data_IF_201820272793
#
_entry.id   IF_201820272793
#
_cell.length_a   1.000
_cell.length_b   1.000
_cell.length_c   1.000
_cell.angle_alpha   90.00
_cell.angle_beta   90.00
_cell.angle_gamma   90.00
#
_symmetry.space_group_name_H-M   'P 1'
#
loop_
_entity.id
_entity.type
_entity.pdbx_description
1 polymer ?
#
# COMPACT_ATOMS: atom_id res chain seq x y z
N UNK A 1 -11.79 -20.11 -17.10
CA UNK A 1 -10.54 -20.82 -16.99
C UNK A 1 -9.44 -19.98 -16.06
N UNK A 2 -8.95 -21.31 -15.17
CA UNK A 2 -8.24 -20.20 -14.14
C UNK A 2 -6.83 -20.12 -14.73
N UNK A 3 -6.22 -19.16 -14.08
CA UNK A 3 -4.57 -19.22 -14.40
C UNK A 3 -3.53 -18.21 -13.57
N UNK A 4 -2.59 -18.68 -13.65
CA UNK A 4 -1.55 -18.24 -12.46
C UNK A 4 -0.35 -17.97 -13.54
N UNK A 5 0.22 -16.46 -13.49
CA UNK A 5 1.15 -16.17 -14.24
C UNK A 5 1.93 -15.53 -13.42
N UNK A 6 3.60 -15.45 -13.61
CA UNK A 6 4.33 -15.11 -12.61
C UNK A 6 5.36 -14.08 -14.01
N UNK A 7 5.42 -12.72 -13.08
CA UNK A 7 6.28 -11.19 -13.50
C UNK A 7 8.03 -12.06 -13.33
N UNK A 8 8.91 -11.82 -14.15
CA UNK A 8 10.00 -12.35 -13.75
C UNK A 8 11.13 -11.28 -14.37
N UNK A 9 12.08 -10.97 -12.79
CA UNK A 9 13.00 -9.86 -13.28
C UNK A 9 13.98 -9.97 -14.40
N UNK A 10 14.56 -9.02 -14.75
CA UNK A 10 15.85 -9.18 -15.54
C UNK A 10 15.72 -8.91 -16.78
N UNK A 11 17.11 -8.96 -17.62
CA UNK A 11 16.94 -8.80 -18.91
C UNK A 11 16.41 -10.22 -19.87
N UNK A 12 15.78 -11.02 -19.34
CA UNK A 12 15.03 -12.00 -19.96
C UNK A 12 14.06 -12.28 -19.25
N UNK A 13 13.62 -11.19 -19.03
CA UNK A 13 12.36 -10.99 -17.72
C UNK A 13 11.11 -10.94 -19.04
N UNK A 14 9.77 -11.05 -18.09
CA UNK A 14 8.55 -11.17 -18.81
C UNK A 14 7.51 -12.23 -17.61
N UNK A 15 6.55 -12.17 -18.37
CA UNK A 15 5.09 -13.19 -18.21
C UNK A 15 5.08 -13.84 -18.36
N UNK A 16 5.43 -15.40 -17.52
CA UNK A 16 5.52 -16.77 -17.55
C UNK A 16 4.12 -17.87 -17.19
N UNK A 17 3.54 -18.55 -17.45
CA UNK A 17 2.51 -19.54 -17.06
C UNK A 17 2.97 -20.29 -16.15
N UNK A 18 2.74 -19.76 -14.58
CA UNK A 18 2.87 -21.42 -13.44
C UNK A 18 1.74 -22.51 -13.36
N UNK A 19 0.92 -21.77 -13.33
CA UNK A 19 -0.26 -22.81 -13.19
C UNK A 19 -1.79 -22.54 -14.51
N UNK A 20 -2.31 -23.47 -14.79
CA UNK A 20 -3.51 -23.63 -15.72
C UNK A 20 -4.35 -24.57 -15.63
N UNK A 21 -5.61 -23.88 -15.31
CA UNK A 21 -6.80 -24.82 -14.84
C UNK A 21 -6.77 -25.03 -13.36
N UNK A 22 -6.28 -24.10 -12.77
CA UNK A 22 -5.83 -24.37 -11.14
C UNK A 22 -6.78 -22.52 -10.57
N UNK A 23 -7.97 -22.74 -10.07
CA UNK A 23 -8.13 -21.30 -9.12
C UNK A 23 -7.43 -21.68 -7.48
N UNK A 24 -6.27 -20.51 -7.53
CA UNK A 24 -5.29 -20.24 -6.55
C UNK A 24 -5.80 -19.42 -5.48
N UNK A 25 -7.00 -18.58 -5.77
CA UNK A 25 -7.71 -17.69 -4.92
C UNK A 25 -8.98 -18.10 -4.81
N UNK A 26 -9.31 -18.74 -3.51
CA UNK A 26 -10.98 -18.98 -3.63
C UNK A 26 -11.84 -18.26 -3.00
N UNK A 27 -11.46 -16.87 -2.24
CA UNK A 27 -11.85 -15.91 -1.46
C UNK A 27 -12.04 -14.49 -2.41
N UNK A 28 -12.98 -13.82 -3.37
CA UNK A 28 -13.06 -12.74 -3.71
C UNK A 28 -13.62 -11.97 -2.95
N UNK A 29 -13.09 -10.98 -1.82
CA UNK A 29 -13.89 -10.07 -1.38
C UNK A 29 -15.06 -8.92 -1.93
N UNK A 30 -15.98 -8.98 -1.16
CA UNK A 30 -17.17 -7.94 -1.72
C UNK A 30 -16.42 -6.46 -1.50
N UNK A 31 -16.35 -6.02 -2.54
CA UNK A 31 -16.21 -4.34 -2.85
C UNK A 31 -17.18 -3.38 -2.45
N UNK A 32 -17.78 -3.32 -1.43
CA UNK A 32 -18.95 -2.61 -1.36
C UNK A 32 -18.08 -1.39 -0.50
N UNK A 33 -17.75 -1.38 0.10
CA UNK A 33 -16.90 -0.52 1.09
C UNK A 33 -15.65 0.19 0.25
N UNK A 34 -15.78 0.95 -0.78
CA UNK A 34 -14.64 1.36 -1.10
C UNK A 34 -14.15 2.85 -1.45
N UNK A 35 -12.96 3.48 -1.32
CA UNK A 35 -13.19 5.36 -1.67
C UNK A 35 -11.81 5.30 -1.88
N UNK A 36 -12.07 6.65 -2.69
CA UNK A 36 -10.62 6.97 -3.67
C UNK A 36 -9.22 6.61 -2.59
N UNK A 37 -7.95 6.84 -3.19
CA UNK A 37 -7.35 7.09 -2.36
C UNK A 37 -7.37 8.25 -1.36
N UNK A 38 -6.29 7.88 -0.23
CA UNK A 38 -6.00 9.16 0.47
C UNK A 38 -5.16 8.79 1.27
N UNK A 39 -3.59 9.19 1.66
CA UNK A 39 -2.98 8.90 2.01
C UNK A 39 -2.62 8.92 3.85
N UNK A 40 -4.09 9.87 4.02
CA UNK A 40 -4.48 10.24 5.76
C UNK A 40 -4.80 8.92 6.07
N UNK A 41 -5.83 8.23 5.26
CA UNK A 41 -6.52 7.17 5.54
C UNK A 41 -6.07 6.25 5.91
N UNK A 42 -6.82 5.51 7.26
CA UNK A 42 -6.22 4.22 7.66
C UNK A 42 -7.17 3.52 6.98
N UNK A 43 -6.97 2.50 6.63
CA UNK A 43 -7.91 1.34 6.35
C UNK A 43 -8.46 0.72 7.11
N UNK A 44 -9.89 0.88 7.61
CA UNK A 44 -10.63 -0.26 8.40
C UNK A 44 -11.22 -1.87 7.76
N UNK A 45 -11.49 -2.48 8.76
CA UNK A 45 -11.53 -4.08 8.43
C UNK A 45 -12.40 -3.93 6.81
N UNK A 46 -12.65 -4.42 5.78
CA UNK A 46 -13.24 -4.51 4.97
C UNK A 46 -13.36 -3.42 3.91
N UNK A 47 -12.86 -2.25 4.27
CA UNK A 47 -12.27 -1.12 3.22
C UNK A 47 -11.53 -0.70 2.96
N UNK A 48 -11.77 -0.95 0.77
CA UNK A 48 -10.56 -0.73 -0.35
C UNK A 48 -10.36 0.29 -0.54
N UNK A 49 -9.36 0.99 -1.31
CA UNK A 49 -9.05 1.84 -1.68
C UNK A 49 -9.50 1.39 -3.45
N UNK A 50 -9.55 2.55 -4.27
CA UNK A 50 -9.84 1.99 -5.74
C UNK A 50 -9.51 3.28 -6.62
N UNK A 51 -9.32 2.51 -7.47
CA UNK A 51 -8.78 3.53 -8.58
C UNK A 51 -9.57 3.02 -10.09
N UNK A 52 -10.68 4.08 -10.50
CA UNK A 52 -11.35 4.44 -11.53
C UNK A 52 -10.50 4.26 -12.76
N UNK A 53 -10.80 3.87 -13.96
CA UNK A 53 -10.93 4.26 -14.75
C UNK A 53 -9.28 3.63 -15.39
N UNK A 54 -8.75 2.30 -14.20
CA UNK A 54 -7.70 1.87 -13.99
C UNK A 54 -7.16 1.79 -15.98
N UNK A 55 -7.57 1.20 -16.69
CA UNK A 55 -7.19 1.08 -18.39
C UNK A 55 -6.46 1.81 -19.13
N UNK A 56 -7.01 3.01 -18.28
CA UNK A 56 -6.41 4.33 -18.83
C UNK A 56 -5.78 5.14 -18.73
N UNK A 57 -4.86 4.56 -16.92
CA UNK A 57 -3.88 5.26 -16.69
C UNK A 57 -2.44 5.09 -17.22
N UNK A 58 -1.48 5.54 -17.43
CA UNK A 58 -0.15 5.50 -17.82
C UNK A 58 0.51 4.50 -16.53
N UNK A 59 0.49 3.87 -15.94
CA UNK A 59 1.00 3.16 -14.91
C UNK A 59 -0.03 1.66 -15.30
N UNK A 60 -0.88 1.59 -16.04
CA UNK A 60 -1.93 0.23 -16.38
C UNK A 60 -1.09 -0.62 -17.18
N UNK A 61 -1.19 -1.77 -16.83
CA UNK A 61 -0.04 -2.83 -17.38
C UNK A 61 -0.83 -3.16 -19.04
N UNK A 62 -0.06 -3.99 -19.95
CA UNK A 62 -0.66 -4.13 -21.18
C UNK A 62 -1.55 -5.13 -21.16
N UNK A 63 -1.09 -6.28 -19.98
CA UNK A 63 -1.95 -7.49 -19.99
C UNK A 63 -3.35 -7.34 -19.88
N UNK A 64 -3.46 -6.36 -18.76
CA UNK A 64 -4.92 -5.72 -19.07
C UNK A 64 -5.68 -5.08 -19.77
N UNK A 65 -5.01 -4.36 -20.99
CA UNK A 65 -5.57 -3.30 -21.91
C UNK A 65 -6.16 -4.65 -22.34
N UNK A 66 -5.60 -5.71 -23.00
CA UNK A 66 -5.80 -6.90 -23.84
C UNK A 66 -7.13 -8.05 -23.50
N UNK A 67 -7.10 -8.68 -24.38
CA UNK A 67 -7.77 -9.94 -23.94
C UNK A 67 -7.04 -10.73 -23.49
N UNK A 68 -7.00 -12.04 -22.38
CA UNK A 68 -6.56 -12.73 -22.02
C UNK A 68 -6.43 -13.60 -22.98
N UNK A 69 -5.07 -13.82 -23.26
CA UNK A 69 -4.46 -14.78 -24.24
C UNK A 69 -3.41 -16.16 -23.59
N UNK A 70 -4.06 -17.04 -23.06
CA UNK A 70 -3.02 -17.76 -22.54
C UNK A 70 -1.66 -18.91 -23.47
N UNK A 71 -2.44 -18.41 -24.56
CA UNK A 71 -1.20 -19.21 -25.29
C UNK A 71 -0.20 -18.56 -25.85
N UNK A 72 0.05 -16.93 -25.26
CA UNK A 72 0.93 -16.08 -25.64
C UNK A 72 2.00 -16.40 -24.46
N UNK A 73 2.17 -17.34 -23.59
CA UNK A 73 2.93 -17.34 -22.23
C UNK A 73 3.55 -18.85 -22.20
N UNK A 74 4.88 -19.05 -21.96
CA UNK A 74 5.23 -20.18 -21.69
C UNK A 74 5.82 -20.38 -20.79
N UNK A 75 5.39 -21.85 -20.21
CA UNK A 75 5.53 -22.31 -18.78
C UNK A 75 7.09 -21.74 -17.92
N UNK A 76 6.60 -21.51 -17.24
CA UNK A 76 7.65 -20.95 -15.67
C UNK A 76 8.70 -22.18 -15.81
N UNK A 77 10.08 -21.55 -16.82
CA UNK A 77 11.30 -22.47 -16.00
C UNK A 77 11.76 -22.43 -14.51
N UNK A 78 11.98 -23.51 -14.17
CA UNK A 78 12.29 -24.16 -12.41
C UNK A 78 13.63 -23.17 -12.15
N UNK A 79 14.21 -22.17 -12.96
CA UNK A 79 15.77 -21.87 -12.87
C UNK A 79 15.23 -20.08 -12.50
N UNK A 80 14.32 -19.54 -12.91
CA UNK A 80 14.12 -18.36 -12.89
C UNK A 80 12.57 -17.98 -11.73
N UNK A 81 12.45 -19.35 -10.85
CA UNK A 81 11.90 -18.85 -9.29
C UNK A 81 12.58 -18.00 -8.45
N UNK A 82 14.10 -18.06 -8.38
CA UNK A 82 14.38 -16.98 -7.21
C UNK A 82 14.01 -15.56 -7.65
N UNK A 83 13.76 -15.15 -9.29
CA UNK A 83 14.15 -13.71 -9.83
C UNK A 83 12.11 -13.80 -10.41
N UNK A 84 10.84 -14.19 -9.38
CA UNK A 84 9.46 -14.21 -9.25
C UNK A 84 9.82 -13.02 -8.98
N UNK A 85 8.88 -11.73 -9.47
CA UNK A 85 8.33 -10.22 -8.88
C UNK A 85 7.00 -9.81 -8.11
N UNK A 86 6.46 -10.57 -9.45
CA UNK A 86 5.13 -10.77 -8.46
C UNK A 86 4.41 -11.95 -9.74
N UNK A 87 3.51 -12.03 -9.07
CA UNK A 87 2.44 -12.78 -9.38
C UNK A 87 0.81 -12.75 -9.92
N UNK A 88 0.21 -12.60 -10.94
CA UNK A 88 -1.21 -12.16 -11.63
C UNK A 88 -2.38 -14.03 -11.93
N UNK A 89 -2.80 -13.83 -11.19
CA UNK A 89 -4.09 -14.82 -10.82
C UNK A 89 -5.25 -14.49 -12.07
N UNK A 90 -5.25 -14.64 -13.19
CA UNK A 90 -6.55 -14.63 -14.03
C UNK A 90 -7.60 -15.55 -13.80
N UNK A 91 -8.77 -15.11 -13.15
CA UNK A 91 -10.04 -16.19 -12.58
C UNK A 91 -11.36 -15.54 -13.16
N UNK A 92 -12.51 -16.44 -13.05
CA UNK A 92 -13.61 -15.71 -13.58
C UNK A 92 -14.07 -15.56 -12.23
N UNK A 93 -14.96 -14.95 -11.91
CA UNK A 93 -16.17 -14.57 -10.46
C UNK A 93 -17.13 -15.41 -11.13
N UNK A 94 -18.71 -15.33 -9.87
CA UNK A 94 -19.40 -15.86 -9.81
C UNK A 94 -20.40 -15.48 -10.89
N UNK A 95 -20.25 -14.20 -11.32
CA UNK A 95 -21.18 -13.74 -12.69
C UNK A 95 -20.21 -14.04 -13.86
N UNK A 96 -18.84 -14.60 -14.20
CA UNK A 96 -18.51 -14.56 -15.43
C UNK A 96 -17.94 -13.23 -15.77
N UNK A 97 -16.99 -12.26 -14.84
CA UNK A 97 -16.17 -11.28 -15.04
C UNK A 97 -14.86 -11.36 -14.81
N UNK A 98 -13.97 -11.33 -15.48
CA UNK A 98 -12.16 -11.57 -15.51
C UNK A 98 -12.01 -10.66 -14.45
N UNK A 99 -11.28 -11.25 -13.35
CA UNK A 99 -10.70 -10.52 -12.30
C UNK A 99 -8.99 -10.99 -12.20
N UNK A 100 -8.19 -9.85 -12.29
CA UNK A 100 -7.01 -10.28 -12.27
C UNK A 100 -6.09 -10.09 -10.55
N UNK A 101 -5.94 -10.83 -9.81
CA UNK A 101 -5.65 -10.97 -8.75
C UNK A 101 -4.05 -10.96 -8.51
N UNK A 102 -3.38 -9.48 -7.87
CA UNK A 102 -2.16 -9.62 -7.98
C UNK A 102 -1.21 -9.99 -6.54
N UNK A 103 -0.17 -10.42 -6.75
CA UNK A 103 0.45 -10.48 -5.36
C UNK A 103 2.17 -10.17 -5.92
N UNK A 104 2.79 -9.07 -5.34
CA UNK A 104 4.15 -8.95 -4.60
C UNK A 104 5.11 -10.15 -4.05
N UNK A 105 5.78 -10.40 -4.81
CA UNK A 105 6.64 -11.28 -3.79
C UNK A 105 7.67 -10.75 -3.33
N UNK A 106 8.17 -11.14 -2.31
CA UNK A 106 8.89 -10.98 -1.47
C UNK A 106 9.96 -12.30 -1.38
N UNK A 107 11.23 -12.01 -1.42
CA UNK A 107 11.94 -13.42 -1.02
C UNK A 107 11.61 -14.17 0.25
N UNK A 108 10.87 -13.50 1.19
CA UNK A 108 10.30 -14.01 2.39
C UNK A 108 9.39 -15.18 1.71
N UNK A 109 8.56 -14.97 0.80
CA UNK A 109 7.38 -15.64 -0.06
C UNK A 109 8.25 -17.16 -0.95
N UNK A 110 9.46 -16.91 -1.40
CA UNK A 110 9.98 -18.00 -1.97
C UNK A 110 10.80 -18.67 -1.20
N UNK A 111 10.57 -19.70 -0.25
CA UNK A 111 10.67 -20.72 0.28
C UNK A 111 11.72 -21.60 -0.66
N UNK A 112 13.15 -22.22 0.11
CA UNK A 112 13.74 -23.18 -0.83
C UNK A 112 14.41 -23.84 0.52
N UNK A 113 15.40 -24.65 -0.04
CA UNK A 113 16.10 -25.51 1.43
C UNK A 113 15.97 -25.70 2.76
N UNK A 114 14.42 -25.71 2.95
CA UNK A 114 13.82 -25.66 3.94
C UNK A 114 13.33 -27.14 3.74
N UNK A 115 13.08 -27.59 5.73
CA UNK A 115 11.70 -29.25 5.38
C UNK A 115 10.75 -28.65 5.93
N UNK A 116 9.67 -29.09 5.55
CA UNK A 116 8.32 -29.23 5.94
C UNK A 116 8.15 -30.04 6.72
N UNK A 117 7.03 -29.64 7.25
CA UNK A 117 5.94 -31.29 7.82
C UNK A 117 4.68 -30.84 7.52
N UNK A 118 3.97 -31.62 6.79
CA UNK A 118 2.73 -31.63 6.21
C UNK A 118 1.51 -32.58 6.98
N UNK A 119 0.59 -31.97 7.51
CA UNK A 119 -0.96 -32.84 8.16
C UNK A 119 -1.87 -32.51 7.28
N UNK A 120 -1.95 -33.62 6.11
CA UNK A 120 -2.58 -33.97 5.04
C UNK A 120 -2.70 -34.41 3.58
N UNK A 121 -3.44 -34.90 2.84
CA UNK A 121 -2.76 -35.57 1.57
C UNK A 121 -2.90 -34.55 0.54
N UNK A 122 -1.44 -35.09 -0.28
CA UNK A 122 -1.14 -34.00 -1.06
C UNK A 122 -1.47 -34.80 -2.53
N UNK A 123 -2.27 -34.13 -3.06
CA UNK A 123 -3.55 -34.91 -4.41
C UNK A 123 -1.44 -35.14 -5.69
N UNK A 124 -0.90 -34.18 -5.70
CA UNK A 124 0.04 -33.67 -7.06
C UNK A 124 1.49 -34.03 -6.73
N UNK A 125 2.13 -34.35 -5.46
CA UNK A 125 3.15 -34.43 -5.13
C UNK A 125 3.57 -35.43 -5.52
N UNK A 126 3.98 -36.14 -6.14
CA UNK A 126 4.86 -37.86 -5.96
C UNK A 126 5.43 -37.89 -5.05
N UNK A 127 4.88 -38.03 -3.66
CA UNK A 127 5.92 -38.59 -2.53
C UNK A 127 5.83 -39.90 -2.76
N UNK A 128 6.75 -40.01 -2.90
CA UNK A 128 7.14 -41.89 -3.19
C UNK A 128 6.90 -42.45 -1.93
N UNK A 129 5.71 -43.20 -1.60
CA UNK A 129 5.31 -44.08 -0.13
C UNK A 129 4.42 -43.49 0.54
N UNK A 130 3.52 -42.50 0.35
CA UNK A 130 2.45 -42.46 1.04
C UNK A 130 1.28 -42.16 0.62
N UNK A 131 0.02 -42.97 0.44
CA UNK A 131 -1.20 -42.83 -0.45
C UNK A 131 -2.14 -41.67 1.31
N UNK A 132 -2.38 -40.99 0.87
CA UNK A 132 -3.64 -40.76 1.69
C UNK A 132 -3.96 -40.96 3.31
N UNK A 133 -2.69 -40.93 3.92
CA UNK A 133 -3.17 -41.14 5.65
C UNK A 133 -2.91 -39.47 6.15
N UNK A 134 -4.05 -39.57 7.24
CA UNK A 134 -4.23 -38.41 8.32
C UNK A 134 -2.61 -38.22 9.15
N UNK A 135 -1.76 -38.36 8.24
CA UNK A 135 -0.35 -38.55 8.97
C UNK A 135 0.63 -37.68 8.71
N UNK A 136 1.26 -37.14 9.22
CA UNK A 136 2.58 -36.16 9.08
C UNK A 136 3.91 -36.37 7.97
N UNK A 137 3.82 -36.24 7.14
CA UNK A 137 4.82 -36.41 5.96
C UNK A 137 5.87 -35.13 5.78
N UNK A 138 7.30 -35.57 5.20
CA UNK A 138 8.10 -34.60 5.58
C UNK A 138 8.33 -34.20 4.04
N UNK A 139 7.96 -33.18 3.86
CA UNK A 139 8.54 -32.49 2.34
C UNK A 139 9.84 -31.88 2.55
N UNK A 140 10.22 -32.66 1.76
CA UNK A 140 11.64 -32.68 1.15
C UNK A 140 12.12 -31.64 0.13
N UNK A 141 12.67 -30.21 -0.16
CA UNK A 141 13.21 -28.91 -0.55
C UNK A 141 12.72 -28.71 -2.01
N UNK A 142 11.36 -28.64 -2.43
CA UNK A 142 10.99 -27.99 -3.69
C UNK A 142 10.98 -26.25 -3.38
N UNK A 143 11.28 -25.64 -4.85
CA UNK A 143 10.81 -23.89 -4.82
C UNK A 143 10.07 -24.17 -4.28
N UNK A 144 9.32 -23.68 -3.47
CA UNK A 144 7.85 -23.14 -3.06
C UNK A 144 7.45 -21.86 -3.21
N UNK A 145 6.65 -21.21 -3.78
CA UNK A 145 6.28 -20.15 -3.89
C UNK A 145 4.68 -19.83 -2.75
N UNK A 146 5.02 -19.10 -1.88
CA UNK A 146 3.65 -18.71 -0.81
C UNK A 146 3.00 -18.07 -1.49
N UNK A 147 1.81 -18.55 -1.90
CA UNK A 147 0.55 -17.46 -1.95
C UNK A 147 -0.33 -16.80 -0.80
N UNK A 148 -0.22 -15.54 -0.54
CA UNK A 148 -1.18 -15.13 0.52
C UNK A 148 -2.61 -15.41 0.31
N UNK A 149 -3.73 -15.71 1.61
CA UNK A 149 -4.72 -15.64 1.94
C UNK A 149 -5.40 -14.14 1.52
N UNK A 150 -4.74 -13.10 1.91
CA UNK A 150 -5.04 -11.77 1.29
C UNK A 150 -4.13 -11.14 0.18
N UNK A 151 -4.34 -11.31 -1.15
CA UNK A 151 -3.51 -10.53 -2.21
C UNK A 151 -3.45 -8.93 -2.01
N UNK A 152 -2.56 -8.36 -2.42
CA UNK A 152 -2.02 -6.95 -2.88
C UNK A 152 -3.05 -6.47 -3.16
N UNK A 153 -3.82 -7.01 -4.51
CA UNK A 153 -4.52 -6.03 -5.32
C UNK A 153 -5.86 -6.72 -6.23
N UNK A 154 -6.59 -6.21 -6.31
CA UNK A 154 -7.68 -7.23 -7.01
C UNK A 154 -7.84 -5.71 -8.59
N UNK A 155 -8.26 -6.26 -9.80
CA UNK A 155 -8.86 -5.09 -10.76
C UNK A 155 -9.64 -6.18 -11.19
N UNK A 156 -10.99 -5.69 -11.64
CA UNK A 156 -11.85 -5.62 -11.78
C UNK A 156 -12.50 -5.42 -13.17
N UNK A 157 -12.15 -6.65 -14.04
CA UNK A 157 -12.35 -6.25 -15.97
C UNK A 157 -13.51 -5.13 -15.93
N UNK A 158 -14.48 -5.84 -15.47
CA UNK A 158 -15.94 -5.40 -16.01
C UNK A 158 -15.98 -4.21 -15.71
N UNK A 159 -15.61 -3.61 -14.44
CA UNK A 159 -15.62 -2.16 -13.39
C UNK A 159 -14.77 -1.50 -14.26
N UNK A 160 -13.47 -1.70 -14.46
CA UNK A 160 -12.57 -0.99 -14.73
C UNK A 160 -11.92 -0.17 -14.00
N UNK A 161 -11.93 -1.20 -12.63
CA UNK A 161 -11.15 -0.77 -11.30
C UNK A 161 -10.52 -1.58 -10.60
N UNK A 162 -9.41 -0.66 -10.00
CA UNK A 162 -8.25 -1.32 -9.65
C UNK A 162 -8.49 -1.32 -7.92
N UNK A 163 -8.62 -2.59 -6.97
CA UNK A 163 -8.81 -2.22 -5.94
C UNK A 163 -7.74 -2.79 -4.64
N UNK A 164 -7.28 -2.54 -3.77
CA UNK A 164 -6.37 -2.70 -2.98
C UNK A 164 -6.06 -1.99 -1.64
N UNK A 165 -5.46 -2.29 -0.46
CA UNK A 165 -4.79 -1.90 0.71
C UNK A 165 -4.00 -1.12 1.07
N UNK A 166 -2.95 -1.34 0.47
CA UNK A 166 -1.77 -0.55 0.65
C UNK A 166 -1.32 -0.45 -0.44
N UNK A 167 -1.17 0.90 -0.78
CA UNK A 167 -0.55 1.67 -2.13
C UNK A 167 1.35 1.00 -2.10
N UNK A 168 1.42 0.99 -1.32
CA UNK A 168 3.50 0.69 -1.21
C UNK A 168 3.46 -0.80 -1.78
N UNK A 169 2.55 -1.77 -1.17
CA UNK A 169 2.79 -3.10 -1.73
C UNK A 169 2.37 -3.48 -2.94
N UNK A 170 2.00 -2.14 -3.67
CA UNK A 170 2.02 -2.54 -5.50
C UNK A 170 2.73 -1.18 -5.77
N UNK A 171 3.46 -0.40 -5.65
CA UNK A 171 3.85 0.26 -6.67
C UNK A 171 5.31 -0.52 -7.48
N UNK A 172 5.90 -1.77 -6.91
CA UNK A 172 6.73 -2.52 -7.48
C UNK A 172 5.99 -3.35 -8.30
N UNK A 173 4.74 -3.37 -8.52
CA UNK A 173 3.37 -4.27 -9.72
C UNK A 173 3.37 -3.30 -11.23
N UNK A 174 3.27 -1.63 -10.05
CA UNK A 174 2.22 -1.00 -11.17
C UNK A 174 3.22 0.27 -11.04
N UNK A 175 4.52 0.17 -12.42
CA UNK A 175 5.49 1.39 -12.19
C UNK A 175 4.78 2.68 -12.18
N UNK A 176 5.17 3.79 -11.24
CA UNK A 176 4.45 5.31 -11.86
C UNK A 176 3.15 5.22 -10.88
N UNK A 177 2.45 4.44 -10.60
CA UNK A 177 1.46 4.59 -9.86
C UNK A 177 1.35 5.52 -8.53
N UNK A 178 2.63 5.24 -8.14
CA UNK A 178 3.32 6.37 -6.66
C UNK A 178 2.82 7.29 -7.45
N UNK A 179 2.62 7.83 -8.44
CA UNK A 179 1.87 9.53 -8.26
C UNK A 179 0.18 9.62 -7.64
N UNK A 180 0.07 8.42 -7.53
CA UNK A 180 -0.99 8.96 -6.46
C UNK A 180 -0.93 9.05 -5.25
N UNK A 181 -0.27 9.18 -4.79
CA UNK A 181 0.86 9.71 -3.50
C UNK A 181 0.66 11.16 -3.76
N UNK A 182 0.11 11.65 -2.95
CA UNK A 182 -0.11 13.47 -2.77
C UNK A 182 1.18 13.57 -1.69
N UNK A 183 2.28 13.59 -2.08
CA UNK A 183 3.22 14.09 -1.62
C UNK A 183 3.37 15.94 -1.95
N UNK A 184 3.75 16.14 -0.91
CA UNK A 184 4.78 17.77 -1.00
C UNK A 184 5.72 17.87 -1.74
N UNK A 185 6.15 18.54 -2.85
CA UNK A 185 7.25 19.01 -3.40
C UNK A 185 8.45 19.50 -2.60
N UNK A 186 9.52 19.63 -3.46
CA UNK A 186 10.29 20.96 -2.46
C UNK A 186 9.97 22.02 -2.59
N UNK A 187 9.32 22.71 -3.49
CA UNK A 187 8.73 24.20 -3.38
C UNK A 187 7.86 24.05 -2.23
N UNK A 188 6.35 23.21 -1.67
CA UNK A 188 5.51 22.91 -1.31
C UNK A 188 6.35 22.98 0.43
N UNK A 189 7.37 22.12 0.52
CA UNK A 189 8.33 21.61 1.80
C UNK A 189 9.05 23.25 1.87
N UNK A 190 9.14 23.41 1.27
CA UNK A 190 10.06 25.16 1.28
C UNK A 190 8.99 26.28 2.13
N UNK A 191 7.46 26.27 1.43
CA UNK A 191 6.19 27.00 1.33
C UNK A 191 6.26 26.58 3.49
N UNK A 192 6.33 25.72 3.54
CA UNK A 192 6.18 25.09 5.02
C UNK A 192 7.36 25.69 6.05
N UNK A 193 8.41 25.75 5.50
CA UNK A 193 9.18 26.09 5.97
C UNK A 193 9.51 27.51 6.54
N UNK A 194 9.24 28.43 5.44
CA UNK A 194 9.19 29.57 5.52
C UNK A 194 8.13 30.03 5.92
N UNK A 195 7.37 29.66 6.55
CA UNK A 195 5.85 30.01 7.77
C UNK A 195 6.19 31.14 8.74
N UNK A 196 5.99 32.31 9.14
CA UNK A 196 6.52 33.08 10.82
C UNK A 196 6.26 31.91 11.63
N UNK A 197 5.61 30.58 11.52
CA UNK A 197 5.33 30.18 12.84
C UNK A 197 6.77 29.15 13.08
N UNK A 198 7.17 29.05 12.10
CA UNK A 198 8.61 27.71 11.97
C UNK A 198 10.10 28.39 11.98
N UNK A 199 10.97 27.92 13.01
CA UNK A 199 11.93 28.03 13.06
C UNK A 199 12.84 26.77 12.85
N UNK A 200 13.52 26.49 11.43
CA UNK A 200 14.30 25.99 11.40
C UNK A 200 16.10 25.67 11.72
N UNK A 201 16.04 24.59 12.15
CA UNK A 201 17.16 24.52 12.84
C UNK A 201 18.55 24.32 11.53
N UNK A 202 19.67 25.27 11.65
CA UNK A 202 20.91 25.17 10.81
C UNK A 202 21.13 24.17 9.73
N UNK A 203 20.79 22.79 10.51
CA UNK A 203 21.33 21.41 10.23
C UNK A 203 19.92 20.57 9.11
N UNK A 204 18.50 20.88 9.37
CA UNK A 204 17.32 20.43 8.45
C UNK A 204 16.83 21.19 7.41
N UNK A 205 17.09 20.25 6.54
CA UNK A 205 16.40 20.90 5.21
C UNK A 205 15.32 20.18 4.37
N UNK A 206 15.14 20.58 3.00
CA UNK A 206 14.04 20.19 2.21
C UNK A 206 14.76 18.81 1.95
N UNK A 207 15.65 18.45 1.95
CA UNK A 207 16.43 17.34 1.36
C UNK A 207 16.15 15.75 2.68
N UNK A 208 16.07 16.73 4.00
CA UNK A 208 16.19 15.59 4.92
C UNK A 208 14.75 15.68 5.58
N UNK A 209 13.52 15.81 4.66
CA UNK A 209 12.34 15.25 4.75
C UNK A 209 11.76 14.23 3.81
N UNK A 210 11.41 13.28 5.12
CA UNK A 210 10.97 11.91 4.01
C UNK A 210 9.65 11.87 3.69
N UNK A 211 9.61 10.85 2.62
CA UNK A 211 7.56 10.66 1.95
C UNK A 211 6.64 10.87 2.97
N UNK A 212 6.95 10.29 4.46
CA UNK A 212 5.95 10.39 5.02
C UNK A 212 5.59 11.59 5.80
N UNK A 213 6.56 12.32 5.77
CA UNK A 213 6.29 13.84 6.37
C UNK A 213 5.64 14.86 5.17
N UNK A 214 6.71 14.52 3.96
CA UNK A 214 5.71 15.22 2.64
C UNK A 214 4.46 15.20 2.25
N UNK A 215 4.10 14.20 2.47
CA UNK A 215 2.27 13.88 2.48
C UNK A 215 1.98 14.51 3.96
N UNK A 216 2.10 14.69 5.08
CA UNK A 216 1.51 15.49 5.72
C UNK A 216 1.81 16.95 5.45
N UNK A 217 2.82 17.41 4.88
CA UNK A 217 2.73 18.84 4.70
C UNK A 217 1.79 19.10 3.81
N UNK A 218 1.85 18.33 2.76
CA UNK A 218 0.46 18.61 1.59
C UNK A 218 -0.59 18.49 1.71
N UNK A 219 -1.36 17.84 3.09
CA UNK A 219 -2.34 18.33 3.83
C UNK A 219 -2.46 19.18 3.97
N UNK A 220 -1.25 19.59 5.09
CA UNK A 220 -1.38 20.71 6.22
C UNK A 220 -1.06 22.21 5.50
N UNK A 221 -0.42 22.47 4.43
CA UNK A 221 -0.91 23.13 3.32
C UNK A 221 -2.24 23.78 2.54
N UNK A 222 -2.53 22.51 2.38
CA UNK A 222 -4.42 22.70 1.39
C UNK A 222 -5.23 22.89 2.37
N UNK A 223 -4.91 22.60 4.02
CA UNK A 223 -5.74 22.39 5.08
C UNK A 223 -5.52 24.23 5.98
N UNK A 224 -3.96 24.64 5.50
CA UNK A 224 -4.22 25.86 6.36
C UNK A 224 -4.48 27.17 5.17
N UNK A 225 -4.23 26.93 3.87
CA UNK A 225 -4.44 27.61 2.97
C UNK A 225 -6.48 27.81 2.61
N UNK A 226 -7.00 26.83 3.17
CA UNK A 226 -8.69 26.73 2.92
C UNK A 226 -9.36 27.40 4.51
N UNK A 227 -7.99 27.85 5.12
CA UNK A 227 -8.60 28.53 6.65
C UNK A 227 -8.56 30.47 6.76
N UNK A 228 -9.65 30.53 6.87
CA UNK A 228 -9.79 32.05 6.93
C UNK A 228 -8.10 32.87 7.37
N UNK A 229 -8.08 34.15 7.66
CA UNK A 229 -7.06 34.75 8.41
C UNK A 229 -6.95 34.37 9.86
N UNK A 230 -8.51 34.64 10.33
CA UNK A 230 -9.05 34.63 12.06
C UNK A 230 -8.50 33.41 12.15
N UNK A 231 -8.47 32.36 11.42
CA UNK A 231 -8.40 30.59 12.02
C UNK A 231 -6.62 30.57 11.62
N UNK A 232 -5.92 31.15 11.00
CA UNK A 232 -4.67 30.41 10.89
C UNK A 232 -3.98 31.37 12.01
N UNK A 233 -4.49 32.40 12.55
CA UNK A 233 -3.83 33.45 13.47
C UNK A 233 -4.12 32.03 14.81
N UNK A 234 -5.30 31.15 15.06
CA UNK A 234 -5.66 30.56 15.88
C UNK A 234 -4.67 29.39 16.19
N UNK A 235 -4.19 28.91 15.00
CA UNK A 235 -3.51 27.69 14.94
C UNK A 235 -2.35 27.86 15.35
N UNK A 236 -1.06 28.71 15.43
CA UNK A 236 -0.24 28.33 16.35
C UNK A 236 -0.48 28.51 17.96
N UNK A 237 -1.57 28.73 18.64
CA UNK A 237 -1.97 28.82 19.94
C UNK A 237 -2.95 27.58 20.07
N UNK A 238 -3.48 27.00 19.31
CA UNK A 238 -3.45 25.27 19.31
C UNK A 238 -2.81 24.63 19.35
N UNK A 239 -1.48 24.75 18.56
CA UNK A 239 -0.30 23.82 18.41
C UNK A 239 0.45 23.71 19.28
N UNK A 240 0.48 24.96 19.83
CA UNK A 240 1.38 25.59 21.43
C UNK A 240 0.91 24.50 22.43
N UNK A 241 -0.28 23.95 22.69
CA UNK A 241 -1.46 23.59 23.76
C UNK A 241 -0.76 21.65 23.33
N UNK A 242 -0.72 21.57 22.68
CA UNK A 242 -0.18 19.52 22.39
C UNK A 242 1.18 19.55 21.98
N UNK A 243 1.49 20.34 21.51
CA UNK A 243 3.40 20.74 21.47
C UNK A 243 4.68 21.58 21.90
N UNK A 244 4.56 21.48 23.50
CA UNK A 244 5.08 22.57 23.97
C UNK A 244 6.24 22.46 23.96
N UNK A 245 7.08 21.36 23.98
CA UNK A 245 8.67 21.24 23.82
C UNK A 245 9.23 21.90 22.28
N UNK A 246 8.29 22.26 21.19
CA UNK A 246 8.67 22.71 20.11
C UNK A 246 8.61 23.87 20.26
N UNK A 247 7.54 24.88 20.89
CA UNK A 247 7.38 26.56 20.84
C UNK A 247 8.23 26.84 21.78
N UNK A 248 8.77 27.87 20.84
CA UNK A 248 9.40 28.66 21.84
C UNK A 248 8.89 30.14 22.20
N UNK A 249 8.55 30.29 23.56
CA UNK A 249 7.47 31.34 24.01
C UNK A 249 7.99 32.80 23.54
N UNK A 250 9.47 33.14 23.52
CA UNK A 250 10.05 34.36 23.78
C UNK A 250 9.94 34.71 21.91
N UNK A 251 10.62 33.86 20.79
CA UNK A 251 9.85 33.87 19.61
C UNK A 251 8.59 33.37 18.64
N UNK A 252 7.65 33.09 19.53
CA UNK A 252 6.69 32.85 19.07
C UNK A 252 6.42 31.50 17.85
N UNK A 253 7.69 30.80 18.14
CA UNK A 253 7.68 29.98 16.67
C UNK A 253 8.06 28.52 17.36
N UNK A 254 7.99 27.43 16.25
CA UNK A 254 8.46 26.41 16.49
C UNK A 254 9.42 25.70 16.17
N UNK A 255 10.46 25.11 17.17
CA UNK A 255 11.62 24.48 16.32
C UNK A 255 11.86 23.64 16.08
N UNK A 256 12.16 23.68 15.00
CA UNK A 256 12.05 21.99 13.87
C UNK A 256 13.84 21.64 13.64
N UNK A 257 14.51 19.98 14.18
CA UNK A 257 15.83 20.29 13.84
C UNK A 257 15.70 19.10 13.29
N UNK A 258 14.60 17.83 13.47
CA UNK A 258 14.45 16.84 13.60
C UNK A 258 13.14 16.07 12.40
N UNK A 259 12.83 14.87 12.01
CA UNK A 259 11.73 14.60 11.58
C UNK A 259 10.91 13.53 12.02
N UNK A 260 11.17 13.72 13.49
CA UNK A 260 10.41 13.68 14.71
C UNK A 260 9.44 14.29 14.85
N UNK A 261 10.09 15.69 15.31
CA UNK A 261 9.74 17.38 15.78
C UNK A 261 8.61 17.65 14.30
N UNK A 262 9.46 17.63 13.15
CA UNK A 262 8.33 18.03 11.76
C UNK A 262 7.32 16.90 12.11
N UNK A 263 7.21 16.01 12.57
CA UNK A 263 5.87 14.80 12.55
C UNK A 263 5.02 15.54 13.52
N UNK A 264 5.64 15.77 14.58
CA UNK A 264 4.79 16.27 15.46
C UNK A 264 3.93 18.05 15.41
N UNK A 265 4.47 18.66 14.92
CA UNK A 265 3.87 20.07 13.98
C UNK A 265 3.50 19.95 13.39
N UNK A 266 3.09 18.75 12.51
CA UNK A 266 2.61 18.45 10.98
C UNK A 266 0.87 17.87 11.83
N UNK A 267 0.91 17.03 12.87
CA UNK A 267 0.24 16.25 13.24
C UNK A 267 -0.91 17.62 13.56
N UNK A 268 -0.11 18.58 14.33
CA UNK A 268 -0.92 19.97 14.98
C UNK A 268 -1.51 20.72 14.03
N UNK A 269 -0.46 20.79 12.77
CA UNK A 269 -1.42 22.01 12.05
C UNK A 269 -3.06 20.84 11.22
N UNK A 270 -2.58 19.58 11.22
CA UNK A 270 -3.46 18.79 10.40
C UNK A 270 -4.74 18.79 11.66
N UNK A 271 -4.53 18.90 12.92
CA UNK A 271 -5.86 19.04 14.13
C UNK A 271 -5.95 17.38 14.35
N UNK A 272 -4.54 17.15 14.55
CA UNK A 272 -5.14 15.54 14.69
C UNK A 272 -5.18 14.92 16.38
N UNK A 273 -4.56 16.19 17.20
CA UNK A 273 -4.37 16.32 18.55
C UNK A 273 -5.99 16.62 19.21
N UNK A 274 -6.60 16.08 20.14
CA UNK A 274 -7.63 16.16 20.82
C UNK A 274 -7.82 15.34 22.07
N UNK A 275 -8.03 16.41 22.80
CA UNK A 275 -8.30 15.87 24.22
C UNK A 275 -10.11 15.65 24.80
N UNK A 276 -10.30 14.19 25.12
CA UNK A 276 -11.21 13.51 25.63
C UNK A 276 -12.47 15.03 26.26
N UNK A 277 -13.52 14.77 26.82
CA UNK A 277 -14.27 16.01 27.56
C UNK A 277 -14.34 15.13 28.51
N UNK A 278 -14.41 13.78 29.13
CA UNK A 278 -14.64 12.97 30.19
C UNK A 278 -13.29 13.15 31.16
N UNK A 279 -12.32 12.31 30.36
CA UNK A 279 -11.22 11.45 30.98
C UNK A 279 -10.09 12.63 31.01
N UNK A 280 -10.30 13.44 30.08
CA UNK A 280 -9.34 15.06 29.63
C UNK A 280 -7.87 14.11 29.35
N UNK A 281 -8.22 13.40 28.48
CA UNK A 281 -6.82 12.74 27.95
C UNK A 281 -6.28 13.06 26.44
N UNK A 282 -5.12 13.34 26.57
CA UNK A 282 -4.82 14.06 25.03
C UNK A 282 -4.88 12.77 24.34
N UNK A 283 -5.02 12.81 23.02
CA UNK A 283 -5.14 12.04 22.03
C UNK A 283 -4.53 12.49 20.78
N UNK A 284 -4.08 11.76 20.06
CA UNK A 284 -3.30 11.62 18.64
C UNK A 284 -4.61 10.75 17.20
N UNK A 285 -4.82 11.13 16.93
CA UNK A 285 -6.29 10.53 15.55
C UNK A 285 -4.79 9.81 14.66
N UNK A 286 -5.10 9.02 14.09
CA UNK A 286 -4.39 8.15 13.23
C UNK A 286 -4.96 7.94 12.03
N UNK A 287 -6.52 8.62 11.84
CA UNK A 287 -7.35 8.70 10.75
C UNK A 287 -8.47 9.98 11.06
N UNK A 288 -8.60 10.99 10.19
CA UNK A 288 -9.39 11.39 10.39
C UNK A 288 -10.89 11.83 9.37
N UNK A 289 -11.98 11.31 9.61
CA UNK A 289 -13.07 11.70 8.83
C UNK A 289 -13.96 12.55 8.94
N UNK A 290 -14.29 13.59 7.93
CA UNK A 290 -15.66 14.53 8.91
C UNK A 290 -16.63 14.30 8.31
N UNK A 291 -17.20 14.09 9.57
CA UNK A 291 -19.01 13.75 9.77
C UNK A 291 -19.52 15.19 9.37
N UNK A 292 -20.91 14.68 8.67
CA UNK A 292 -21.50 16.10 8.52
C UNK A 292 -22.38 16.28 9.98
N UNK A 293 -22.45 17.77 10.05
CA UNK A 293 -23.49 17.75 11.80
C UNK A 293 -24.83 18.09 11.06
#
# INVERSE_FOLDING_TARGET
MDYLLAEIKGRNGGLSMVLSDKTVFDVIPSFVNTRAYDDDYKLQNGEWFVVDEFSSKSYCLDILKNNFDATAYSNLSKKLYRKIAYVISVQEDEGGNEIYIFQNVTSSLLLSKQKFVSFGPFPDIAVTGFTNTDQASLVNNENILVLKELPDCYYVKAEDKLYFRNLSSITSIFEGINELYNEATDDEVQTLFDMEMVDLGADFGVDKVKIPNRRKIKEALARYNSFSDERKQKLPTYVSKYCPSLFDEETQKFKINSEKELTELLNGMNQRYYTTEIDEEKRLANSVTVVEN
#
